data_IF_664355376587
#
_entry.id   IF_664355376587
#
_cell.length_a   1.000
_cell.length_b   1.000
_cell.length_c   1.000
_cell.angle_alpha   90.00
_cell.angle_beta   90.00
_cell.angle_gamma   90.00
#
_symmetry.space_group_name_H-M   'P 1'
#
loop_
_entity.id
_entity.type
_entity.pdbx_description
1 polymer ?
#
# COMPACT_ATOMS: atom_id res chain seq x y z
N UNK A 1 -22.14 -67.92 -0.98
CA UNK A 1 -21.10 -66.81 -1.86
C UNK A 1 -21.60 -65.84 -1.34
N UNK A 2 -21.46 -65.01 -0.60
CA UNK A 2 -22.30 -63.38 0.02
C UNK A 2 -20.93 -62.81 0.94
N UNK A 3 -19.96 -62.75 -0.17
CA UNK A 3 -18.73 -61.96 0.31
C UNK A 3 -17.45 -61.04 -0.57
N UNK A 4 -18.13 -60.51 -1.78
CA UNK A 4 -17.67 -59.69 -2.19
C UNK A 4 -18.38 -58.48 -2.67
N UNK A 5 -19.68 -58.35 -2.10
CA UNK A 5 -20.29 -56.86 -2.88
C UNK A 5 -19.95 -55.90 -1.27
N UNK A 6 -19.88 -56.00 -0.28
CA UNK A 6 -19.51 -55.67 0.40
C UNK A 6 -18.28 -54.68 0.70
N UNK A 7 -17.02 -54.96 -0.10
CA UNK A 7 -15.75 -54.42 -0.19
C UNK A 7 -15.78 -53.24 -1.39
N UNK A 8 -16.71 -53.44 -2.27
CA UNK A 8 -16.84 -51.82 -3.96
C UNK A 8 -17.46 -51.00 -3.51
N UNK A 9 -18.59 -51.22 -2.24
CA UNK A 9 -18.97 -50.03 -1.83
C UNK A 9 -18.51 -49.00 -0.97
N UNK A 10 -17.81 -49.32 -0.07
CA UNK A 10 -17.48 -49.33 1.00
C UNK A 10 -15.92 -48.15 0.42
N UNK A 11 -15.35 -48.84 -0.60
CA UNK A 11 -14.03 -47.83 -1.41
C UNK A 11 -14.53 -46.71 -2.11
N UNK A 12 -16.09 -47.13 -2.87
CA UNK A 12 -16.33 -46.35 -3.45
C UNK A 12 -17.29 -44.89 -2.31
N UNK A 13 -17.32 -44.97 -1.08
CA UNK A 13 -17.98 -44.36 -0.28
C UNK A 13 -16.72 -43.30 -0.17
N UNK A 14 -15.37 -44.03 0.14
CA UNK A 14 -14.02 -43.40 0.92
C UNK A 14 -13.66 -42.49 -0.52
N UNK A 15 -13.43 -43.10 -1.70
CA UNK A 15 -13.15 -41.99 -2.85
C UNK A 15 -14.04 -41.17 -3.23
N UNK A 16 -15.13 -41.13 -2.90
CA UNK A 16 -16.37 -39.95 -3.26
C UNK A 16 -16.07 -38.79 -2.20
N UNK A 17 -16.05 -39.50 -0.96
CA UNK A 17 -15.90 -38.62 0.53
C UNK A 17 -14.28 -37.76 0.09
N UNK A 18 -13.17 -38.49 -0.36
CA UNK A 18 -12.08 -37.83 -0.51
C UNK A 18 -12.03 -36.48 -1.82
N UNK A 19 -13.03 -37.16 -2.56
CA UNK A 19 -12.53 -36.07 -3.97
C UNK A 19 -13.49 -34.74 -3.60
N UNK A 20 -14.99 -35.20 -2.99
CA UNK A 20 -15.08 -33.92 -2.27
C UNK A 20 -14.84 -33.21 -0.77
N UNK A 21 -14.04 -33.79 -0.61
CA UNK A 21 -12.97 -32.93 0.48
C UNK A 21 -11.79 -32.19 -0.11
N UNK A 22 -11.58 -32.47 -1.27
CA UNK A 22 -10.33 -31.85 -1.80
C UNK A 22 -11.01 -30.59 -3.04
N UNK A 23 -12.50 -30.99 -3.28
CA UNK A 23 -13.33 -30.01 -3.99
C UNK A 23 -13.20 -28.61 -3.25
N UNK A 24 -13.72 -28.90 -2.07
CA UNK A 24 -14.20 -28.45 -0.97
C UNK A 24 -12.93 -27.12 -0.82
N UNK A 25 -12.06 -27.94 -0.51
CA UNK A 25 -10.34 -27.28 -0.11
C UNK A 25 -10.04 -26.11 -1.16
N UNK A 26 -10.19 -26.54 -2.35
CA UNK A 26 -9.77 -25.97 -3.68
C UNK A 26 -11.08 -24.87 -3.97
N UNK A 27 -12.60 -25.15 -3.83
CA UNK A 27 -13.15 -23.85 -3.96
C UNK A 27 -12.75 -22.66 -2.84
N UNK A 28 -12.22 -22.94 -1.37
CA UNK A 28 -12.18 -22.42 -0.22
C UNK A 28 -10.71 -21.31 -0.71
N UNK A 29 -9.75 -22.43 -1.10
CA UNK A 29 -8.43 -21.52 -1.83
C UNK A 29 -8.50 -21.03 -3.00
N UNK A 30 -9.61 -20.98 -3.80
CA UNK A 30 -10.28 -19.70 -4.88
C UNK A 30 -10.40 -18.78 -4.38
N UNK A 31 -11.36 -18.83 -3.36
CA UNK A 31 -12.49 -17.65 -3.03
C UNK A 31 -11.45 -16.87 -1.71
N UNK A 32 -10.79 -17.36 -1.37
CA UNK A 32 -9.51 -16.36 -0.73
C UNK A 32 -8.74 -15.79 -1.54
N UNK A 33 -8.17 -16.41 -3.00
CA UNK A 33 -7.69 -15.83 -4.03
C UNK A 33 -8.00 -14.97 -4.65
N UNK A 34 -9.67 -14.66 -4.97
CA UNK A 34 -10.41 -13.77 -5.37
C UNK A 34 -10.62 -12.73 -4.51
N UNK A 35 -10.76 -13.15 -3.08
CA UNK A 35 -10.70 -11.94 -2.41
C UNK A 35 -9.85 -11.12 -2.10
N UNK A 36 -7.98 -11.63 -2.39
CA UNK A 36 -7.12 -10.99 -2.17
C UNK A 36 -7.11 -10.38 -3.40
N UNK A 37 -7.34 -10.67 -4.72
CA UNK A 37 -6.97 -10.52 -5.85
C UNK A 37 -8.02 -8.80 -6.06
N UNK A 38 -9.43 -8.82 -5.09
CA UNK A 38 -9.87 -7.51 -5.38
C UNK A 38 -9.57 -6.70 -4.21
N UNK A 39 -8.33 -6.62 -3.36
CA UNK A 39 -7.75 -5.58 -2.52
C UNK A 39 -6.67 -4.44 -3.50
N UNK A 40 -6.87 -4.17 -4.45
CA UNK A 40 -6.42 -2.89 -4.62
C UNK A 40 -6.40 -1.79 -3.90
N UNK A 41 -6.33 -2.32 -2.56
CA UNK A 41 -6.59 -0.88 -1.86
C UNK A 41 -4.95 -0.63 -2.05
N UNK A 42 -5.10 0.48 -2.42
CA UNK A 42 -3.90 1.31 -2.49
C UNK A 42 -4.23 2.39 -1.27
N UNK A 43 -3.84 1.45 -0.45
CA UNK A 43 -3.47 2.27 1.24
C UNK A 43 -2.96 3.72 0.37
N UNK A 44 -3.37 4.76 0.43
CA UNK A 44 -2.27 5.87 0.25
C UNK A 44 -1.85 6.04 1.94
N UNK A 45 -0.69 6.12 1.20
CA UNK A 45 0.37 5.92 3.26
C UNK A 45 0.52 7.04 3.86
N UNK A 46 -0.71 7.47 4.38
CA UNK A 46 -1.00 8.97 4.77
C UNK A 46 -0.17 9.47 5.99
N UNK A 47 0.32 10.66 5.94
CA UNK A 47 1.10 11.25 6.85
C UNK A 47 0.65 10.90 8.22
N UNK A 48 -0.07 10.48 8.58
CA UNK A 48 -1.14 9.95 9.83
C UNK A 48 -0.60 9.10 10.36
N UNK A 49 -0.01 8.51 9.43
CA UNK A 49 0.45 6.82 9.68
C UNK A 49 1.96 6.35 9.96
N UNK A 50 2.82 7.59 9.57
CA UNK A 50 3.97 7.70 9.81
C UNK A 50 4.48 9.01 11.04
N UNK A 51 3.32 9.57 11.43
CA UNK A 51 3.67 10.27 12.98
C UNK A 51 3.40 9.40 14.01
N UNK A 52 2.00 8.04 13.86
CA UNK A 52 1.96 6.86 14.46
C UNK A 52 3.10 6.24 14.75
N UNK A 53 3.60 5.96 14.14
CA UNK A 53 4.87 4.96 14.34
C UNK A 53 6.12 5.77 14.67
N UNK A 54 5.97 7.35 14.69
CA UNK A 54 6.81 8.29 15.19
C UNK A 54 8.22 8.67 14.39
N UNK A 55 8.17 8.53 12.97
CA UNK A 55 9.13 9.07 12.08
C UNK A 55 9.09 10.23 12.29
N UNK A 56 8.06 11.24 12.10
CA UNK A 56 7.76 12.66 12.29
C UNK A 56 8.64 13.10 12.91
N UNK A 57 9.12 12.82 14.55
CA UNK A 57 10.00 13.14 14.88
C UNK A 57 11.52 13.29 14.47
N UNK A 58 11.76 12.27 13.21
CA UNK A 58 12.94 12.87 13.32
C UNK A 58 13.38 13.85 11.82
N UNK A 59 12.33 14.95 11.79
CA UNK A 59 11.72 16.00 10.73
C UNK A 59 12.10 17.07 11.77
N UNK A 60 13.17 18.07 11.29
CA UNK A 60 13.07 19.41 11.62
C UNK A 60 12.78 20.48 11.26
N UNK A 61 12.09 21.60 12.62
CA UNK A 61 11.45 22.64 11.76
C UNK A 61 9.99 22.53 11.14
N UNK A 62 9.65 23.00 10.22
CA UNK A 62 8.31 23.04 9.40
C UNK A 62 8.45 22.02 8.80
N UNK A 63 9.16 20.89 9.02
CA UNK A 63 9.19 19.46 7.73
C UNK A 63 8.44 18.29 8.92
N UNK A 64 8.05 17.37 8.16
CA UNK A 64 7.06 16.22 8.66
C UNK A 64 7.65 14.94 7.65
N UNK A 65 7.63 14.04 7.96
CA UNK A 65 7.75 12.97 7.30
C UNK A 65 6.48 11.91 6.59
N UNK A 66 6.92 12.82 4.80
CA UNK A 66 5.67 12.13 4.21
C UNK A 66 6.06 11.90 2.71
N UNK A 67 5.44 11.76 2.20
CA UNK A 67 5.68 11.86 0.47
C UNK A 67 5.89 13.30 -0.48
N UNK A 68 6.76 13.15 -0.81
CA UNK A 68 6.96 14.81 -1.90
C UNK A 68 6.98 14.68 -3.41
N UNK A 69 6.63 15.33 -4.06
CA UNK A 69 7.11 15.43 -5.48
C UNK A 69 8.52 16.68 -5.93
N UNK A 70 9.21 16.45 -6.52
CA UNK A 70 10.23 17.51 -7.41
C UNK A 70 9.42 18.46 -7.84
N UNK A 71 7.97 18.24 -8.10
CA UNK A 71 7.35 18.85 -9.00
C UNK A 71 6.19 20.23 -7.91
N UNK A 72 5.99 19.85 -6.92
CA UNK A 72 5.63 20.92 -5.61
C UNK A 72 6.28 22.22 -5.99
N UNK A 73 5.34 22.70 -5.62
CA UNK A 73 5.23 24.23 -5.13
C UNK A 73 7.16 24.64 -4.87
N UNK A 74 7.68 25.67 -5.06
CA UNK A 74 8.73 26.13 -4.27
C UNK A 74 8.71 27.54 -4.27
N UNK A 75 9.66 28.06 -3.39
CA UNK A 75 10.37 29.49 -3.99
C UNK A 75 10.83 29.17 -4.80
N UNK A 76 11.73 29.17 -5.02
CA UNK A 76 12.69 29.09 -6.14
C UNK A 76 11.85 28.43 -7.79
N UNK A 77 10.73 27.73 -7.54
CA UNK A 77 9.89 27.57 -8.85
C UNK A 77 8.31 27.60 -7.83
N UNK A 78 7.53 28.46 -8.05
CA UNK A 78 6.66 29.39 -8.09
C UNK A 78 5.54 28.41 -8.69
N UNK A 79 5.91 28.12 -10.25
CA UNK A 79 5.22 27.63 -11.47
C UNK A 79 5.80 25.77 -11.46
N UNK A 80 4.83 24.72 -11.47
CA UNK A 80 5.42 23.75 -11.48
C UNK A 80 6.12 23.53 -12.83
N UNK A 81 6.92 22.86 -13.13
CA UNK A 81 7.31 22.70 -14.37
C UNK A 81 6.13 22.13 -15.05
N UNK A 82 6.27 21.81 -16.43
CA UNK A 82 5.23 21.45 -17.76
C UNK A 82 5.37 20.29 -17.93
N UNK A 83 6.78 19.44 -17.99
CA UNK A 83 7.36 18.19 -17.50
C UNK A 83 7.95 17.82 -16.17
N UNK A 84 7.07 16.85 -15.54
CA UNK A 84 7.33 16.51 -13.89
C UNK A 84 7.62 14.96 -14.10
N UNK A 85 8.50 14.64 -13.43
CA UNK A 85 8.93 12.90 -12.91
C UNK A 85 7.43 12.55 -11.97
N UNK A 86 6.61 11.52 -13.03
CA UNK A 86 6.17 10.96 -11.34
C UNK A 86 6.69 10.25 -10.75
N UNK A 87 8.17 10.36 -10.04
CA UNK A 87 8.78 10.02 -9.21
C UNK A 87 8.06 10.95 -7.82
N UNK A 88 7.65 9.88 -6.76
CA UNK A 88 7.79 10.36 -5.69
C UNK A 88 8.94 10.00 -4.59
N UNK A 89 9.07 11.00 -3.76
CA UNK A 89 10.04 10.81 -2.68
C UNK A 89 9.34 10.39 -1.14
N UNK A 90 10.17 9.64 -0.69
CA UNK A 90 9.45 9.83 0.65
C UNK A 90 10.43 10.15 1.94
N UNK A 91 10.27 10.57 2.97
CA UNK A 91 11.02 11.28 3.86
C UNK A 91 10.72 12.93 4.67
N UNK A 92 11.41 13.44 5.10
CA UNK A 92 11.45 14.99 5.70
C UNK A 92 11.03 16.02 4.80
N UNK A 93 9.64 15.61 4.22
CA UNK A 93 8.84 17.12 3.53
C UNK A 93 8.40 18.01 4.17
N UNK A 94 8.09 19.38 3.66
CA UNK A 94 7.88 20.18 4.32
C UNK A 94 5.92 20.16 4.69
N UNK A 95 5.92 20.68 6.14
CA UNK A 95 4.46 20.44 6.67
C UNK A 95 3.43 21.10 5.70
N UNK A 96 1.93 20.90 5.80
CA UNK A 96 0.65 21.18 5.33
C UNK A 96 1.13 23.12 5.01
N UNK A 97 0.67 23.80 4.04
CA UNK A 97 0.65 25.12 3.99
C UNK A 97 2.23 25.52 3.74
N UNK A 98 3.06 24.71 3.75
CA UNK A 98 4.42 24.88 3.73
C UNK A 98 5.45 24.82 2.44
N UNK A 99 5.99 25.40 2.17
CA UNK A 99 7.04 25.00 0.62
C UNK A 99 8.02 25.22 0.54
N UNK A 100 9.30 24.15 0.12
CA UNK A 100 10.16 24.31 0.00
C UNK A 100 10.95 25.53 0.03
N UNK A 101 11.98 25.86 0.10
CA UNK A 101 12.78 27.06 -0.49
C UNK A 101 13.63 26.98 -1.95
N UNK A 102 14.06 25.53 -1.53
CA UNK A 102 14.49 24.82 -3.26
C UNK A 102 14.58 23.40 -3.30
N UNK A 103 15.25 22.90 -4.41
CA UNK A 103 15.47 21.55 -4.70
C UNK A 103 15.76 20.73 -3.49
N UNK A 104 16.65 21.11 -2.68
CA UNK A 104 17.40 20.35 -1.22
C UNK A 104 15.90 20.46 -0.22
N UNK A 105 14.75 20.63 -0.62
CA UNK A 105 13.91 20.23 0.28
C UNK A 105 14.47 20.67 2.16
N UNK A 106 15.43 21.37 2.74
CA UNK A 106 16.41 21.04 3.41
C UNK A 106 14.95 22.50 4.64
N UNK A 107 14.85 23.46 3.87
CA UNK A 107 13.82 24.59 4.72
C UNK A 107 12.61 24.51 4.23
N UNK A 108 11.72 25.02 5.12
CA UNK A 108 10.53 24.76 4.04
C UNK A 108 9.96 26.50 5.31
N UNK A 109 9.23 27.02 4.18
CA UNK A 109 8.87 28.01 4.55
C UNK A 109 6.78 28.61 4.38
N UNK A 110 6.23 29.55 4.44
CA UNK A 110 4.84 29.90 4.06
C UNK A 110 5.22 30.16 2.88
N UNK A 111 4.48 30.58 2.09
CA UNK A 111 4.39 30.74 -0.09
C UNK A 111 4.70 32.75 0.31
N UNK A 112 4.00 33.32 1.40
CA UNK A 112 4.25 34.38 1.03
C UNK A 112 5.97 35.12 2.32
N UNK A 113 6.16 34.10 2.59
CA UNK A 113 7.37 34.21 3.68
C UNK A 113 8.79 33.81 2.66
N UNK A 114 8.73 33.49 1.39
CA UNK A 114 9.81 33.52 0.22
C UNK A 114 10.79 34.33 0.33
N UNK A 115 11.98 34.18 -0.06
CA UNK A 115 13.01 35.05 -0.34
C UNK A 115 13.05 35.50 -1.50
#
# INVERSE_FOLDING_TARGET
MKSLYKSDAFQLIISTATSVMKTIFFLCCVAVFAVIASSDDSEEIDADYFDKIGLSKKCHGNQTFSSYSMCDKRCDQMKPPTHCSEEIYVGCGCKQHYIAVDSSFSKCVRPKDCP
#
